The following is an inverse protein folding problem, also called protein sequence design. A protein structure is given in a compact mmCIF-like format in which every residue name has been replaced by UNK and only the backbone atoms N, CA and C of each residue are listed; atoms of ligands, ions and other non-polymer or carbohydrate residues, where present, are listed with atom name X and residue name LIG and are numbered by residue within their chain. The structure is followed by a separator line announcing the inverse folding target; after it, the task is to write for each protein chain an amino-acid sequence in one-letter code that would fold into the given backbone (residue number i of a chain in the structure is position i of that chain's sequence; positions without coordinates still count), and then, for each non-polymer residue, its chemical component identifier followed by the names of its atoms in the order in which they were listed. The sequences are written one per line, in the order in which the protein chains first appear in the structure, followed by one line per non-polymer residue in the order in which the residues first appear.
data_IF_241051400354
#
_entry.id   IF_241051400354
#
_cell.length_a   1.000
_cell.length_b   1.000
_cell.length_c   1.000
_cell.angle_alpha   90.00
_cell.angle_beta   90.00
_cell.angle_gamma   90.00
#
_symmetry.space_group_name_H-M   'P 1'
#
loop_
_entity.id
_entity.type
_entity.pdbx_description
1 polymer ?
#
# COMPACT_ATOMS: atom_id res chain seq x y z
N UNK A 1 1.73 2.65 4.33
CA UNK A 1 0.91 1.80 4.74
C UNK A 1 0.37 0.74 3.52
N UNK A 2 0.41 -0.53 3.48
CA UNK A 2 0.03 -1.28 2.95
C UNK A 2 -0.83 -2.45 3.32
N UNK A 3 -1.98 -2.90 3.30
CA UNK A 3 -2.96 -3.73 3.70
C UNK A 3 -2.88 -4.87 2.62
N UNK A 4 -2.78 -6.38 2.97
CA UNK A 4 -3.17 -7.31 2.35
C UNK A 4 -3.95 -8.74 3.33
N UNK A 5 -4.94 -8.77 2.95
CA UNK A 5 -5.95 -9.32 3.61
C UNK A 5 -5.99 -8.75 5.27
N UNK A 6 -5.72 -8.95 6.09
CA UNK A 6 -5.73 -8.97 7.78
C UNK A 6 -3.90 -8.95 8.33
N UNK A 7 -3.31 -8.62 6.90
CA UNK A 7 -1.82 -8.27 7.55
C UNK A 7 -1.68 -6.62 7.19
N UNK A 8 -1.04 -6.18 7.92
CA UNK A 8 -0.70 -4.56 7.69
C UNK A 8 0.94 -4.50 7.78
N UNK A 9 1.39 -3.95 6.37
CA UNK A 9 2.60 -3.52 5.98
C UNK A 9 3.26 -2.61 6.24
N UNK A 10 4.06 -1.72 7.06
CA UNK A 10 4.46 -0.35 6.86
C UNK A 10 6.07 -0.68 6.83
N UNK A 11 6.43 0.64 5.57
CA UNK A 11 7.84 1.05 5.75
C UNK A 11 8.25 2.24 6.03
N UNK A 12 9.59 2.31 6.71
CA UNK A 12 9.68 2.97 7.16
C UNK A 12 11.58 3.15 6.76
N UNK A 13 12.33 4.59 7.02
CA UNK A 13 13.67 4.64 7.04
C UNK A 13 13.92 4.71 8.30
N UNK A 14 14.80 3.71 9.11
CA UNK A 14 15.64 4.09 9.99
C UNK A 14 17.18 4.25 10.27
N UNK A 15 17.61 4.55 10.52
CA UNK A 15 19.11 5.12 10.48
C UNK A 15 20.19 4.71 9.77
N UNK A 16 19.54 5.08 8.29
CA UNK A 16 20.04 4.57 6.89
C UNK A 16 19.82 3.55 6.85
N UNK A 17 19.20 2.37 6.95
CA UNK A 17 18.38 1.42 6.74
C UNK A 17 16.85 1.33 6.56
N UNK A 18 16.25 0.08 5.85
CA UNK A 18 14.58 0.25 5.59
C UNK A 18 14.70 -0.94 6.42
N UNK A 19 13.86 0.02 6.96
CA UNK A 19 12.73 -1.37 8.18
C UNK A 19 11.47 -1.56 7.68
N UNK A 20 11.12 -3.03 8.08
CA UNK A 20 9.61 -3.11 7.67
C UNK A 20 9.14 -3.62 8.79
N UNK A 21 8.06 -3.28 9.31
CA UNK A 21 6.78 -3.33 10.13
C UNK A 21 5.77 -4.32 9.70
N UNK A 22 5.44 -5.58 10.16
CA UNK A 22 4.49 -6.29 9.88
C UNK A 22 3.73 -6.41 11.16
N UNK A 23 2.40 -6.42 11.11
CA UNK A 23 1.18 -6.30 12.02
C UNK A 23 1.61 -5.79 13.50
N UNK A 24 2.63 -4.48 12.98
CA UNK A 24 2.86 -3.50 14.26
C UNK A 24 4.46 -4.15 14.83
N UNK A 25 4.81 -5.32 14.44
CA UNK A 25 6.38 -6.03 14.91
C UNK A 25 7.26 -5.44 13.47
N UNK A 26 8.09 -4.34 14.14
CA UNK A 26 9.28 -4.17 13.39
C UNK A 26 10.40 -5.15 13.64
N UNK A 27 10.43 -5.63 11.97
CA UNK A 27 12.18 -5.84 11.96
C UNK A 27 12.91 -5.15 11.33
N UNK A 28 14.52 -5.27 11.65
CA UNK A 28 15.46 -4.73 11.16
C UNK A 28 15.95 -5.69 10.18
N UNK A 29 15.49 -5.74 8.73
CA UNK A 29 16.41 -6.56 7.99
C UNK A 29 17.49 -6.51 7.84
N UNK A 30 17.99 -7.46 7.92
CA UNK A 30 19.61 -7.59 7.37
C UNK A 30 19.67 -8.09 6.08
N UNK A 31 21.20 -7.66 5.50
CA UNK A 31 21.33 -8.26 3.79
C UNK A 31 22.34 -9.78 4.21
N UNK A 32 22.33 -10.47 5.17
CA UNK A 32 22.94 -11.39 5.45
C UNK A 32 21.81 -12.82 5.73
N UNK A 33 20.34 -12.43 6.01
CA UNK A 33 19.70 -13.25 6.47
C UNK A 33 17.97 -12.95 5.51
N UNK A 34 17.53 -13.88 5.05
CA UNK A 34 15.93 -14.10 4.67
C UNK A 34 15.22 -13.93 5.72
N UNK A 35 14.93 -12.01 6.19
CA UNK A 35 13.31 -12.76 6.86
C UNK A 35 12.21 -13.17 6.14
N UNK A 36 11.30 -13.98 7.20
CA UNK A 36 10.18 -14.59 6.91
C UNK A 36 9.09 -14.03 7.42
N UNK A 37 7.74 -13.95 7.22
CA UNK A 37 6.36 -14.20 7.74
C UNK A 37 5.71 -14.61 7.77
N UNK A 38 4.79 -15.19 8.69
CA UNK A 38 3.69 -15.70 8.77
C UNK A 38 2.19 -15.44 8.88
N UNK A 39 1.41 -15.68 8.65
CA UNK A 39 0.15 -16.15 9.17
C UNK A 39 -0.79 -16.44 10.56
N UNK A 40 -1.98 -16.40 10.54
CA UNK A 40 -2.40 -17.14 11.94
C UNK A 40 -2.68 -18.50 11.54
N UNK A 41 -2.49 -19.01 10.54
CA UNK A 41 -2.29 -20.55 10.55
C UNK A 41 -1.20 -21.55 10.34
N UNK A 42 0.10 -20.31 10.62
CA UNK A 42 1.58 -20.46 10.25
C UNK A 42 1.88 -20.80 8.78
N UNK A 43 0.95 -20.64 7.99
CA UNK A 43 1.83 -20.58 6.66
C UNK A 43 2.17 -19.34 6.22
N UNK A 44 3.64 -19.64 5.48
CA UNK A 44 4.49 -18.35 5.49
C UNK A 44 3.69 -17.64 4.35
N UNK A 45 3.54 -16.23 4.13
CA UNK A 45 3.04 -15.50 3.20
C UNK A 45 3.91 -14.58 2.67
N UNK A 46 4.83 -13.98 3.61
CA UNK A 46 6.08 -13.02 2.69
C UNK A 46 7.43 -13.99 3.27
N UNK A 47 8.36 -13.28 2.19
CA UNK A 47 10.05 -13.09 2.63
C UNK A 47 10.09 -12.00 2.43
N UNK A 48 11.29 -11.16 2.98
CA UNK A 48 12.02 -9.80 3.03
C UNK A 48 14.16 -9.66 3.03
N UNK A 49 14.13 -9.34 2.70
CA UNK A 49 15.25 -9.37 1.87
C UNK A 49 16.10 -8.21 1.71
N UNK A 50 17.42 -8.01 2.19
CA UNK A 50 18.30 -6.84 1.15
C UNK A 50 19.05 -7.07 -0.35
N UNK A 51 18.62 -6.32 -1.25
CA UNK A 51 19.64 -6.41 -2.49
C UNK A 51 21.05 -4.72 -2.52
N UNK A 52 21.79 -5.61 -3.14
CA UNK A 52 23.14 -4.18 -3.18
C UNK A 52 22.12 -3.07 -3.56
N UNK A 53 23.25 -2.00 -2.80
CA UNK A 53 22.25 -0.81 -2.80
C UNK A 53 21.33 -0.38 -1.58
N UNK A 54 21.28 -1.45 -0.58
CA UNK A 54 20.30 -1.28 0.42
C UNK A 54 18.86 -0.76 0.17
N UNK A 55 18.46 -1.85 -1.03
CA UNK A 55 17.38 -2.00 -1.20
C UNK A 55 16.38 -2.76 -0.22
N UNK A 56 15.18 -2.76 -0.20
CA UNK A 56 13.73 -3.80 0.57
C UNK A 56 13.64 -4.06 -0.50
N UNK A 57 13.50 -5.67 -0.68
CA UNK A 57 12.36 -6.17 -1.56
C UNK A 57 11.86 -7.41 -0.54
N UNK A 58 10.42 -7.03 -0.54
CA UNK A 58 9.21 -7.64 -0.36
C UNK A 58 8.78 -8.65 -0.79
N UNK A 59 8.75 -10.17 -0.88
CA UNK A 59 8.21 -11.07 -2.03
C UNK A 59 7.00 -11.51 -1.60
N UNK A 60 5.83 -12.02 -1.81
CA UNK A 60 4.70 -12.44 -1.28
C UNK A 60 4.10 -13.65 -2.65
N UNK A 61 4.50 -14.73 -2.61
CA UNK A 61 4.35 -15.68 -3.38
C UNK A 61 2.74 -15.82 -3.27
N UNK A 62 2.11 -15.97 -2.39
CA UNK A 62 0.87 -16.28 -1.51
C UNK A 62 -0.04 -14.95 -2.39
N UNK A 63 0.21 -13.77 -2.38
CA UNK A 63 -0.56 -12.57 -2.86
C UNK A 63 0.21 -12.36 -4.48
N UNK A 64 1.12 -13.04 -4.76
CA UNK A 64 1.49 -12.71 -6.18
C UNK A 64 1.81 -11.24 -6.16
N UNK A 65 2.83 -10.83 -5.21
CA UNK A 65 2.93 -9.27 -5.64
C UNK A 65 4.59 -9.24 -4.99
N UNK A 66 5.27 -8.52 -5.30
CA UNK A 66 6.69 -7.77 -5.24
C UNK A 66 6.86 -6.31 -4.65
N UNK A 67 7.24 -6.14 -3.62
CA UNK A 67 7.75 -4.92 -3.43
C UNK A 67 8.94 -4.13 -3.23
N UNK A 68 9.49 -2.96 -3.44
CA UNK A 68 10.79 -2.65 -3.41
C UNK A 68 10.74 -1.51 -2.98
N UNK A 69 11.76 -1.49 -2.10
CA UNK A 69 11.86 0.43 -1.46
C UNK A 69 13.59 0.51 -1.15
N UNK A 70 13.63 1.88 -1.73
CA UNK A 70 15.11 2.24 -1.78
C UNK A 70 15.37 2.86 -0.66
N UNK A 71 14.26 3.53 0.14
CA UNK A 71 14.22 4.30 1.24
C UNK A 71 13.81 5.65 1.29
N UNK A 72 13.55 5.51 -0.26
CA UNK A 72 12.70 7.03 -0.76
C UNK A 72 11.18 6.47 -1.59
N UNK A 73 11.25 6.19 -2.17
CA UNK A 73 10.73 5.29 -3.43
C UNK A 73 10.02 3.88 -2.88
N UNK A 74 8.42 3.61 -3.44
CA UNK A 74 8.08 2.36 -3.21
C UNK A 74 7.60 2.06 -4.83
N UNK A 75 8.20 1.11 -5.24
CA UNK A 75 7.33 0.27 -6.20
C UNK A 75 6.85 -1.10 -5.86
N UNK A 76 5.51 -0.91 -5.99
CA UNK A 76 4.86 -2.32 -6.02
C UNK A 76 4.64 -3.03 -7.27
N UNK A 77 4.65 -4.42 -7.62
CA UNK A 77 4.56 -5.24 -8.65
C UNK A 77 3.51 -6.25 -8.37
N UNK A 78 2.62 -6.29 -9.36
CA UNK A 78 0.84 -6.74 -9.04
C UNK A 78 1.23 -7.84 -10.58
N UNK A 79 1.12 -9.63 -10.54
CA UNK A 79 0.20 -10.03 -11.14
C UNK A 79 -0.86 -10.01 -11.56
N UNK A 80 -0.91 -10.02 -12.63
CA UNK A 80 -2.12 -10.05 -13.65
C UNK A 80 -3.40 -10.60 -13.12
N UNK A 81 -3.07 -11.50 -12.33
CA UNK A 81 -4.35 -12.39 -11.50
C UNK A 81 -4.62 -11.37 -10.21
N UNK A 82 -4.08 -10.18 -10.07
CA UNK A 82 -4.64 -9.26 -8.78
C UNK A 82 -5.64 -7.70 -9.34
N UNK A 83 -5.23 -8.14 -11.22
CA UNK A 83 -6.68 -7.00 -11.85
C UNK A 83 -8.19 -6.76 -11.19
N UNK A 84 -8.65 -5.60 -11.12
CA UNK A 84 -9.65 -5.60 -10.08
C UNK A 84 -9.69 -6.34 -8.73
N UNK A 85 -9.10 -6.88 -8.01
CA UNK A 85 -9.01 -7.25 -6.79
C UNK A 85 -8.39 -5.75 -5.83
N UNK A 86 -7.51 -4.98 -6.01
CA UNK A 86 -7.04 -4.33 -5.47
C UNK A 86 -7.52 -3.01 -4.99
N UNK A 87 -7.36 -1.71 -4.28
CA UNK A 87 -7.30 -0.22 -4.77
C UNK A 87 -6.73 0.51 -3.57
N UNK A 88 -6.30 1.35 -4.18
CA UNK A 88 -5.71 2.07 -3.19
C UNK A 88 -4.95 4.14 -3.93
N UNK A 89 -4.21 4.36 -3.62
CA UNK A 89 -3.67 5.35 -4.28
C UNK A 89 -2.86 5.20 -5.45
N UNK A 90 -2.65 3.64 -5.76
CA UNK A 90 -2.15 3.07 -7.25
C UNK A 90 -2.99 2.97 -8.01
N UNK A 91 -4.24 3.09 -7.64
CA UNK A 91 -5.55 2.78 -8.99
C UNK A 91 -6.40 1.55 -8.01
N UNK A 92 -7.16 0.64 -9.44
CA UNK A 92 -8.14 -0.46 -8.94
C UNK A 92 -7.50 -1.67 -10.00
N UNK A 93 -6.17 -1.04 -10.68
CA UNK A 93 -5.39 -2.36 -12.03
C UNK A 93 -6.77 -3.00 -12.92
N UNK A 94 -7.37 -2.27 -12.83
CA UNK A 94 -7.89 -2.67 -13.74
C UNK A 94 -7.15 -2.57 -15.65
N UNK A 95 -6.84 -1.47 -15.69
CA UNK A 95 -6.05 -1.20 -16.98
C UNK A 95 -6.72 0.12 -17.47
N UNK A 96 -7.88 0.31 -17.07
CA UNK A 96 -8.63 1.70 -17.42
C UNK A 96 -8.24 3.02 -16.50
N UNK A 97 -7.46 4.01 -17.05
CA UNK A 97 -7.07 5.00 -16.36
C UNK A 97 -8.48 6.16 -15.62
N UNK A 98 -9.57 6.05 -16.30
CA UNK A 98 -10.88 7.08 -15.89
C UNK A 98 -11.21 6.56 -14.64
N UNK A 99 -10.97 5.48 -14.01
CA UNK A 99 -11.53 5.19 -13.11
C UNK A 99 -10.45 4.42 -11.58
N UNK A 100 -9.19 4.81 -11.95
CA UNK A 100 -8.21 5.14 -10.87
C UNK A 100 -8.60 5.70 -10.03
N UNK A 101 -8.97 6.87 -10.29
CA UNK A 101 -9.19 7.89 -8.54
C UNK A 101 -11.01 7.09 -7.98
N UNK A 102 -11.00 5.91 -7.96
CA UNK A 102 -12.17 5.31 -6.96
C UNK A 102 -11.67 4.89 -5.93
N UNK A 103 -12.72 5.44 -4.68
CA UNK A 103 -12.30 5.65 -3.19
C UNK A 103 -13.66 4.40 -3.15
N UNK A 104 -13.63 3.45 -1.36
CA UNK A 104 -14.32 3.08 -0.93
C UNK A 104 -15.53 3.28 -1.37
N UNK A 105 -16.31 2.33 -1.89
CA UNK A 105 -17.96 3.04 -2.56
C UNK A 105 -18.21 3.66 -3.55
N UNK A 106 -17.21 2.65 -4.22
CA UNK A 106 -17.37 2.77 -5.52
C UNK A 106 -17.49 4.27 -6.42
N UNK A 107 -17.26 5.59 -5.81
CA UNK A 107 -17.08 6.91 -6.39
C UNK A 107 -15.60 7.36 -6.92
N UNK A 108 -16.37 7.88 -8.21
CA UNK A 108 -15.16 7.87 -9.10
C UNK A 108 -14.51 9.66 -8.85
N UNK A 109 -13.49 10.22 -7.74
CA UNK A 109 -13.39 11.49 -8.13
C UNK A 109 -12.46 12.33 -8.92
N UNK A 110 -12.76 13.26 -9.43
CA UNK A 110 -12.08 14.15 -10.59
C UNK A 110 -10.76 15.08 -10.09
N UNK A 111 -10.73 15.23 -8.91
CA UNK A 111 -9.79 16.03 -7.96
C UNK A 111 -9.05 14.51 -7.49
N UNK A 112 -7.52 14.91 -7.54
CA UNK A 112 -6.86 13.61 -6.89
C UNK A 112 -6.56 14.23 -5.62
N UNK A 113 -6.78 15.30 -5.07
CA UNK A 113 -6.17 15.70 -3.89
C UNK A 113 -7.71 15.69 -2.82
N UNK A 114 -8.71 15.53 -3.46
CA UNK A 114 -9.92 14.87 -2.64
C UNK A 114 -10.10 13.86 -2.84
N UNK A 115 -9.60 12.75 -3.82
CA UNK A 115 -9.51 11.23 -3.79
C UNK A 115 -8.20 10.72 -3.02
N UNK A 116 -6.84 11.54 -2.61
CA UNK A 116 -6.27 10.96 -1.87
C UNK A 116 -6.49 11.41 -0.46
N UNK A 117 -7.45 12.62 0.01
CA UNK A 117 -7.99 12.50 1.07
C UNK A 117 -8.43 11.42 1.81
N UNK A 118 -9.44 10.56 0.82
CA UNK A 118 -10.11 9.20 1.70
C UNK A 118 -9.15 8.28 1.65
N UNK A 119 -7.98 8.22 1.31
CA UNK A 119 -7.07 7.49 1.53
C UNK A 119 -5.84 7.43 2.83
N UNK A 120 -6.01 8.40 3.67
CA UNK A 120 -5.63 9.05 4.84
C UNK A 120 -5.55 8.17 6.21
N UNK A 121 -4.75 7.40 6.39
CA UNK A 121 -4.83 7.12 8.08
C UNK A 121 -4.52 7.40 9.28
N UNK A 122 -5.40 7.63 10.10
CA UNK A 122 -5.76 8.02 11.35
C UNK A 122 -4.23 7.87 12.22
N UNK A 123 -3.49 7.33 11.84
CA UNK A 123 -2.90 6.92 12.69
C UNK A 123 -1.31 7.32 13.13
N UNK A 124 -1.56 8.07 12.00
CA UNK A 124 0.02 9.18 11.69
C UNK A 124 -0.55 10.42 11.77
N UNK A 125 0.18 11.41 12.75
CA UNK A 125 -0.07 13.11 12.82
C UNK A 125 -0.16 14.01 12.27
N UNK A 126 -0.56 13.63 10.66
CA UNK A 126 -0.96 14.29 9.65
C UNK A 126 -1.60 15.44 9.98
N UNK A 127 -0.95 16.42 10.27
CA UNK A 127 -1.85 17.99 10.19
C UNK A 127 -1.80 18.35 8.88
N UNK A 128 -3.87 18.01 8.80
CA UNK A 128 -4.40 18.40 7.45
C UNK A 128 -4.09 19.98 7.85
N UNK A 129 -2.89 20.83 6.96
CA UNK A 129 -3.26 21.80 6.16
C UNK A 129 -4.17 22.19 5.40
N UNK A 130 -4.70 21.93 4.65
CA UNK A 130 -5.97 21.55 3.72
C UNK A 130 -7.58 21.71 4.89
N UNK A 131 -8.04 23.23 4.98
CA UNK A 131 -9.48 23.50 5.44
C UNK A 131 -10.08 22.04 5.27
N UNK A 132 -11.27 21.83 5.98
CA UNK A 132 -12.30 21.21 5.77
C UNK A 132 -12.91 21.65 4.85
N UNK A 133 -12.55 21.17 3.34
CA UNK A 133 -13.92 21.52 2.49
C UNK A 133 -14.73 20.24 2.81
N UNK A 134 -16.36 20.90 2.56
CA UNK A 134 -17.58 19.59 2.69
C UNK A 134 -16.88 18.40 2.11
N UNK A 135 -15.79 17.13 2.70
CA UNK A 135 -15.62 16.35 1.83
C UNK A 135 -16.48 15.06 1.81
N UNK A 136 -17.74 15.10 2.53
CA UNK A 136 -18.64 14.17 2.35
C UNK A 136 -19.95 14.70 1.83
N UNK A 137 -19.42 15.55 0.49
CA UNK A 137 -20.59 15.96 -0.41
C UNK A 137 -20.53 15.04 -1.18
N UNK A 138 -21.78 14.31 -1.35
CA UNK A 138 -22.26 12.87 -1.97
C UNK A 138 -22.19 13.78 -3.87
N UNK A 139 -22.47 15.20 -3.64
CA UNK A 139 -22.76 15.61 -5.24
C UNK A 139 -21.36 15.81 -6.11
N UNK A 140 -20.24 15.37 -5.69
CA UNK A 140 -19.20 15.39 -6.37
C UNK A 140 -18.28 13.96 -6.89
N UNK A 141 -18.79 13.19 -7.23
CA UNK A 141 -18.32 11.88 -7.96
C UNK A 141 -19.00 11.04 -8.96
N UNK A 142 -18.77 10.45 -9.92
CA UNK A 142 -19.48 9.78 -10.51
C UNK A 142 -19.05 8.54 -9.81
N UNK A 143 -20.49 7.68 -10.23
CA UNK A 143 -20.20 6.16 -10.16
C UNK A 143 -20.13 5.56 -10.75
N UNK A 144 -19.03 4.22 -10.25
CA UNK A 144 -18.97 3.06 -11.50
C UNK A 144 -20.40 2.35 -11.55
N UNK A 145 -20.69 1.97 -13.33
CA UNK A 145 -22.01 0.92 -12.72
C UNK A 145 -21.04 -0.36 -12.51
N UNK A 146 -22.21 -1.21 -12.12
CA UNK A 146 -21.89 -2.39 -11.44
C UNK A 146 -21.83 -3.40 -12.86
#
# INVERSE_FOLDING_TARGET
MMVLDNNVINLRQSQNQPALSWNNQTSLISDERVSRFWDSNHNEVAVAYLVPGNVLVVESPFYNMKLIYDGARVILQLSNTMRESVRGLCGNFNGEKIDDLMVPKNCIHQNPFEFASKYISFGDSCRQHHKKSNVDNPEHCSYANE
#
